data_IF_214109209555
#
_entry.id   IF_214109209555
#
_cell.length_a   1.000
_cell.length_b   1.000
_cell.length_c   1.000
_cell.angle_alpha   90.00
_cell.angle_beta   90.00
_cell.angle_gamma   90.00
#
_symmetry.space_group_name_H-M   'P 1'
#
loop_
_entity.id
_entity.type
_entity.pdbx_description
1 polymer ?
#
# COMPACT_ATOMS: atom_id res chain seq x y z
N UNK A 1 10.35 17.65 -4.17
CA UNK A 1 9.54 16.11 -3.63
C UNK A 1 8.90 15.65 -5.10
N UNK A 2 8.86 14.33 -4.92
CA UNK A 2 7.83 13.64 -6.24
C UNK A 2 6.81 13.05 -4.96
N UNK A 3 5.97 12.37 -5.86
CA UNK A 3 4.81 11.13 -5.76
C UNK A 3 4.74 10.09 -5.90
N UNK A 4 4.92 8.92 -5.25
CA UNK A 4 5.07 7.44 -6.20
C UNK A 4 4.04 7.78 -7.31
N UNK A 5 4.37 7.20 -8.82
CA UNK A 5 2.66 7.49 -9.79
C UNK A 5 3.74 8.46 -10.67
N UNK A 6 4.45 9.72 -9.65
CA UNK A 6 4.99 10.60 -11.03
C UNK A 6 5.97 9.74 -11.95
N UNK A 7 6.29 11.03 -12.93
CA UNK A 7 7.42 10.35 -13.71
C UNK A 7 8.33 11.83 -13.61
N UNK A 8 9.38 11.05 -13.43
CA UNK A 8 10.61 11.91 -13.24
C UNK A 8 11.52 11.63 -14.86
N UNK A 9 11.74 12.82 -15.36
CA UNK A 9 12.60 13.57 -16.27
C UNK A 9 13.82 13.55 -15.78
N UNK A 10 15.06 13.03 -16.38
CA UNK A 10 16.49 13.35 -15.66
C UNK A 10 17.18 13.76 -16.97
N UNK A 11 17.80 14.64 -16.92
CA UNK A 11 18.70 14.95 -17.64
C UNK A 11 20.23 15.03 -17.62
N UNK A 12 21.31 14.37 -17.66
CA UNK A 12 22.41 14.46 -17.72
C UNK A 12 23.47 14.55 -19.03
N UNK A 13 24.11 16.04 -18.33
CA UNK A 13 24.85 16.50 -19.59
C UNK A 13 26.04 16.87 -19.23
N UNK A 14 27.13 16.50 -19.94
CA UNK A 14 28.54 15.74 -19.96
C UNK A 14 29.04 17.00 -20.09
N UNK A 15 30.28 17.73 -20.19
CA UNK A 15 31.40 18.71 -21.11
C UNK A 15 32.75 18.57 -21.08
N UNK A 16 33.37 18.85 -21.81
CA UNK A 16 35.15 18.52 -21.88
C UNK A 16 35.28 19.93 -21.91
N UNK A 17 35.31 20.46 -20.28
CA UNK A 17 36.78 21.29 -20.04
C UNK A 17 38.39 21.24 -19.93
N UNK A 18 38.40 20.34 -20.42
CA UNK A 18 40.34 20.35 -20.52
C UNK A 18 40.35 20.71 -21.64
N UNK A 19 41.60 20.52 -22.02
CA UNK A 19 42.77 21.24 -23.11
C UNK A 19 42.79 20.17 -24.62
N UNK A 20 42.27 18.82 -23.71
CA UNK A 20 42.44 17.59 -25.08
C UNK A 20 41.31 17.19 -25.08
N UNK A 21 40.87 16.93 -26.80
CA UNK A 21 39.88 16.26 -26.75
C UNK A 21 39.50 14.46 -26.23
N UNK A 22 38.62 14.38 -25.43
CA UNK A 22 38.32 13.29 -24.56
C UNK A 22 37.86 12.04 -25.62
N UNK A 23 38.19 10.70 -25.49
CA UNK A 23 37.92 9.28 -25.90
C UNK A 23 37.27 8.40 -24.95
N UNK A 24 37.07 7.36 -25.84
CA UNK A 24 36.34 5.95 -24.82
C UNK A 24 35.25 6.73 -23.76
N UNK A 25 34.46 7.54 -24.13
CA UNK A 25 33.85 8.12 -23.10
C UNK A 25 32.41 7.22 -22.49
N UNK A 26 32.69 7.12 -21.58
CA UNK A 26 31.43 5.84 -20.69
C UNK A 26 30.66 6.47 -19.71
N UNK A 27 29.05 7.02 -19.98
CA UNK A 27 28.77 7.50 -18.94
C UNK A 27 27.92 6.47 -18.02
N UNK A 28 27.47 6.55 -16.97
CA UNK A 28 26.99 5.38 -15.89
C UNK A 28 26.00 6.33 -14.76
N UNK A 29 24.80 5.61 -14.71
CA UNK A 29 23.80 6.15 -13.98
C UNK A 29 23.34 5.26 -12.87
N UNK A 30 22.65 5.71 -11.76
CA UNK A 30 22.78 4.30 -10.63
C UNK A 30 21.47 3.79 -10.95
N UNK A 31 20.14 4.71 -11.40
CA UNK A 31 19.20 4.18 -11.45
C UNK A 31 18.81 3.91 -12.83
N UNK A 32 19.23 4.20 -14.35
CA UNK A 32 19.39 4.11 -15.62
C UNK A 32 20.34 2.85 -16.16
N UNK A 33 21.41 2.72 -15.33
CA UNK A 33 22.77 2.18 -15.59
C UNK A 33 23.51 2.60 -16.70
N UNK A 34 24.06 1.94 -18.10
CA UNK A 34 24.74 2.67 -18.89
C UNK A 34 24.04 3.40 -20.15
N UNK A 35 24.45 4.93 -19.62
CA UNK A 35 23.59 5.59 -20.92
C UNK A 35 24.02 5.67 -22.39
N UNK A 36 22.83 5.06 -23.11
CA UNK A 36 23.20 5.29 -24.66
C UNK A 36 23.55 6.65 -24.81
N UNK A 37 23.68 6.95 -26.35
CA UNK A 37 23.37 8.32 -26.74
C UNK A 37 24.40 8.98 -26.71
N UNK A 38 25.71 9.34 -25.97
CA UNK A 38 26.98 9.66 -26.10
C UNK A 38 27.51 9.26 -27.30
N UNK A 39 28.04 10.53 -27.61
CA UNK A 39 29.21 9.66 -29.17
C UNK A 39 30.18 9.02 -28.62
N UNK A 40 31.01 8.76 -27.61
CA UNK A 40 31.93 8.36 -27.17
C UNK A 40 33.54 9.01 -27.08
N UNK A 41 33.24 10.00 -27.88
CA UNK A 41 33.89 11.00 -27.67
C UNK A 41 33.44 12.80 -27.72
N UNK A 42 34.50 13.93 -27.14
CA UNK A 42 34.39 14.81 -26.72
C UNK A 42 35.36 15.83 -27.01
N UNK A 43 35.24 16.88 -28.10
CA UNK A 43 36.47 17.58 -28.55
C UNK A 43 36.52 18.74 -26.98
N UNK A 44 37.03 18.97 -27.18
CA UNK A 44 37.49 21.01 -26.33
C UNK A 44 36.74 21.58 -26.28
N UNK A 45 35.84 22.01 -25.12
CA UNK A 45 34.87 22.56 -24.72
C UNK A 45 33.46 22.21 -25.70
N UNK A 46 33.31 20.67 -25.85
CA UNK A 46 31.99 20.62 -26.37
C UNK A 46 31.31 19.87 -25.31
N UNK A 47 29.96 19.85 -25.43
CA UNK A 47 28.92 19.19 -24.29
C UNK A 47 28.20 18.31 -25.06
N UNK A 48 27.57 17.08 -24.50
CA UNK A 48 26.70 16.12 -24.96
C UNK A 48 25.63 16.37 -23.73
N UNK A 49 24.78 15.90 -24.33
CA UNK A 49 23.14 15.37 -23.38
C UNK A 49 22.39 14.95 -23.65
N UNK A 50 22.03 13.97 -22.49
CA UNK A 50 21.29 12.73 -22.67
C UNK A 50 19.86 12.66 -21.96
N UNK A 51 18.60 12.40 -22.19
CA UNK A 51 17.61 12.75 -21.64
C UNK A 51 17.13 11.02 -21.06
N UNK A 52 16.58 10.70 -19.82
CA UNK A 52 15.65 9.58 -19.94
C UNK A 52 14.78 9.86 -18.58
N UNK A 53 13.69 8.63 -18.55
CA UNK A 53 12.18 9.17 -17.99
C UNK A 53 12.44 7.64 -16.77
N UNK A 54 11.88 7.93 -15.44
CA UNK A 54 11.69 6.87 -14.42
C UNK A 54 9.92 7.62 -13.84
N UNK A 55 9.52 6.17 -13.67
CA UNK A 55 7.88 6.45 -13.04
C UNK A 55 8.00 6.12 -12.04
N UNK A 56 8.06 6.41 -10.79
CA UNK A 56 8.32 6.43 -9.57
C UNK A 56 6.90 4.99 -8.70
N UNK A 57 7.59 4.10 -8.55
CA UNK A 57 7.05 3.00 -7.34
C UNK A 57 7.20 3.49 -6.36
N UNK A 58 6.37 1.87 -5.42
CA UNK A 58 6.77 2.41 -4.12
C UNK A 58 7.97 2.08 -3.55
N UNK A 59 9.07 1.24 -4.57
CA UNK A 59 10.26 0.74 -4.12
C UNK A 59 10.90 2.26 -4.18
N UNK A 60 10.70 3.34 -4.76
CA UNK A 60 11.07 4.29 -4.97
C UNK A 60 10.98 5.44 -3.12
N UNK A 61 10.10 5.16 -2.86
CA UNK A 61 9.78 5.54 -1.74
C UNK A 61 10.37 5.93 -0.74
N UNK A 62 10.57 7.38 -0.19
CA UNK A 62 12.06 8.05 0.71
C UNK A 62 12.84 8.24 0.25
N UNK A 63 13.89 8.70 0.05
CA UNK A 63 14.91 9.27 -0.58
C UNK A 63 16.11 8.74 -1.85
N UNK A 64 15.24 8.88 -2.86
CA UNK A 64 15.73 8.54 -4.10
C UNK A 64 16.73 9.34 -4.70
N UNK A 65 18.00 8.93 -4.35
CA UNK A 65 19.31 9.10 -4.84
C UNK A 65 19.84 8.42 -6.55
N UNK A 66 20.40 9.37 -6.68
CA UNK A 66 20.67 9.43 -8.38
C UNK A 66 21.64 10.20 -8.93
N UNK A 67 22.77 8.93 -8.91
CA UNK A 67 24.36 9.38 -9.33
C UNK A 67 24.35 9.23 -10.97
N UNK A 68 25.14 10.08 -11.75
CA UNK A 68 25.74 9.82 -12.70
C UNK A 68 27.31 9.88 -12.44
N UNK A 69 27.92 9.31 -13.44
CA UNK A 69 29.35 9.26 -13.31
C UNK A 69 29.96 8.87 -14.98
N UNK A 70 30.96 9.73 -15.53
CA UNK A 70 31.59 9.79 -16.55
C UNK A 70 32.97 9.18 -16.53
N UNK A 71 33.23 8.66 -16.96
CA UNK A 71 34.55 7.85 -17.38
C UNK A 71 34.99 8.21 -18.53
N UNK A 72 36.47 8.57 -19.02
CA UNK A 72 37.07 8.70 -20.12
C UNK A 72 38.00 9.14 -20.19
N UNK A 73 38.83 8.84 -21.55
CA UNK A 73 40.36 9.17 -21.85
C UNK A 73 40.74 10.64 -22.21
N UNK A 74 41.75 11.58 -22.21
CA UNK A 74 42.40 12.44 -22.99
C UNK A 74 42.79 11.45 -24.34
N UNK A 75 42.73 11.91 -25.70
CA UNK A 75 43.00 11.68 -26.67
C UNK A 75 45.08 11.20 -26.70
N UNK A 76 45.10 9.93 -27.17
CA UNK A 76 46.55 9.58 -27.15
C UNK A 76 47.25 9.56 -25.44
N UNK A 77 46.66 9.71 -24.51
CA UNK A 77 47.31 9.33 -23.33
C UNK A 77 46.61 8.25 -22.78
N UNK A 78 47.31 7.98 -21.86
CA UNK A 78 47.19 6.27 -21.23
C UNK A 78 45.66 6.62 -20.22
N UNK A 79 45.97 7.86 -19.19
CA UNK A 79 45.47 8.65 -18.42
C UNK A 79 43.75 8.41 -18.67
N UNK A 80 43.17 7.73 -17.59
CA UNK A 80 41.94 7.58 -17.37
C UNK A 80 41.45 8.65 -15.96
N UNK A 81 40.23 9.61 -16.73
CA UNK A 81 39.58 10.90 -15.50
C UNK A 81 38.08 10.22 -15.58
N UNK A 82 37.69 10.75 -14.15
CA UNK A 82 36.30 10.72 -13.96
C UNK A 82 35.56 11.73 -13.11
N UNK A 83 35.04 11.86 -13.31
CA UNK A 83 33.64 12.88 -12.67
C UNK A 83 32.20 12.25 -12.52
N UNK A 84 31.52 12.57 -11.35
CA UNK A 84 30.26 12.29 -10.92
C UNK A 84 29.15 13.21 -10.74
N UNK A 85 28.11 13.60 -10.55
CA UNK A 85 27.24 14.68 -9.87
C UNK A 85 25.96 13.37 -9.08
N UNK A 86 25.32 13.57 -8.37
CA UNK A 86 24.46 13.25 -7.48
C UNK A 86 22.95 14.31 -7.44
N UNK A 87 21.89 13.78 -7.36
CA UNK A 87 20.69 14.24 -7.50
C UNK A 87 19.75 13.27 -6.51
N UNK A 88 19.08 13.91 -5.25
CA UNK A 88 18.68 13.74 -4.52
C UNK A 88 16.77 14.03 -4.19
N UNK A 89 16.17 12.99 -4.46
CA UNK A 89 14.33 13.41 -4.87
C UNK A 89 14.00 12.52 -3.74
N UNK A 90 13.21 13.65 -3.07
CA UNK A 90 12.42 12.83 -1.63
C UNK A 90 11.01 11.93 -2.34
N UNK A 91 10.56 10.99 -2.51
CA UNK A 91 9.50 10.22 -2.71
C UNK A 91 8.35 10.07 -1.95
N UNK A 92 7.01 10.73 -1.86
CA UNK A 92 6.45 10.09 -1.02
C UNK A 92 5.19 9.79 -1.59
N UNK A 93 4.80 8.51 -0.81
CA UNK A 93 3.37 8.22 -0.69
C UNK A 93 2.13 9.01 -0.50
N UNK A 94 1.23 9.35 -1.01
CA UNK A 94 -0.23 9.77 -0.89
C UNK A 94 -0.81 8.59 -0.31
N UNK A 95 -1.53 8.44 0.46
CA UNK A 95 -2.44 7.46 1.23
C UNK A 95 -3.77 8.46 2.08
N UNK A 96 -4.24 7.67 1.13
CA UNK A 96 -5.40 8.35 1.33
C UNK A 96 -6.77 7.15 2.93
N UNK A 97 -7.71 7.71 3.85
CA UNK A 97 -7.69 7.07 4.65
C UNK A 97 -9.52 6.67 4.36
N UNK A 98 -9.13 5.05 4.40
CA UNK A 98 -10.84 5.03 4.13
C UNK A 98 -11.47 3.44 5.17
N UNK A 99 -12.58 3.25 5.60
CA UNK A 99 -13.20 1.99 6.50
C UNK A 99 -13.09 0.91 5.74
N UNK A 100 -12.41 0.21 6.28
CA UNK A 100 -12.35 -1.38 5.74
C UNK A 100 -13.75 -2.52 6.41
N UNK A 101 -14.12 -3.63 5.78
CA UNK A 101 -14.58 -4.45 6.82
C UNK A 101 -14.35 -5.85 6.08
N UNK A 102 -14.61 -6.96 6.72
CA UNK A 102 -14.15 -8.56 6.02
C UNK A 102 -15.89 -8.65 5.34
N UNK A 103 -15.97 -9.04 4.32
CA UNK A 103 -17.11 -10.03 4.02
C UNK A 103 -16.82 -11.19 3.44
N UNK A 104 -17.67 -12.31 4.36
CA UNK A 104 -17.68 -13.50 4.33
C UNK A 104 -18.45 -14.17 3.17
N UNK A 105 -18.60 -13.17 2.08
CA UNK A 105 -19.64 -13.91 1.15
C UNK A 105 -20.66 -14.74 1.90
N UNK A 106 -20.92 -15.46 1.45
CA UNK A 106 -22.63 -16.55 1.89
C UNK A 106 -22.69 -16.32 3.23
N UNK A 107 -21.50 -16.04 4.14
CA UNK A 107 -21.79 -15.62 5.82
C UNK A 107 -21.93 -14.82 5.87
N UNK A 108 -21.51 -13.55 4.96
CA UNK A 108 -21.94 -12.17 5.30
C UNK A 108 -23.31 -11.25 5.89
N UNK A 109 -23.54 -10.66 6.62
CA UNK A 109 -25.25 -10.48 6.97
C UNK A 109 -24.28 -8.67 7.17
N UNK A 110 -25.45 -7.84 5.99
CA UNK A 110 -24.68 -6.61 6.20
C UNK A 110 -25.21 -5.85 7.61
N UNK A 111 -25.10 -5.02 8.05
CA UNK A 111 -24.84 -4.50 9.49
C UNK A 111 -26.39 -3.62 9.52
N UNK A 112 -26.44 -2.96 8.77
CA UNK A 112 -27.70 -1.75 8.29
C UNK A 112 -28.71 -2.79 8.37
N UNK A 113 -28.85 -3.93 8.26
CA UNK A 113 -30.31 -5.49 8.04
C UNK A 113 -30.25 -5.45 9.56
N UNK A 114 -29.53 -5.13 10.44
CA UNK A 114 -29.19 -5.81 12.13
C UNK A 114 -29.73 -4.35 12.93
N UNK A 115 -29.18 -3.28 12.36
CA UNK A 115 -29.39 -1.82 13.21
C UNK A 115 -29.85 -0.83 11.98
N UNK A 116 -31.04 -0.36 12.38
CA UNK A 116 -31.24 0.69 11.51
C UNK A 116 -30.37 1.84 11.54
N UNK A 117 -30.35 2.54 10.71
CA UNK A 117 -29.28 3.97 10.38
C UNK A 117 -28.30 3.58 10.52
N UNK A 118 -27.28 1.88 10.50
CA UNK A 118 -25.89 2.05 10.63
C UNK A 118 -25.67 2.16 9.22
N UNK A 119 -24.35 2.32 9.03
CA UNK A 119 -23.64 3.14 7.47
C UNK A 119 -23.58 1.72 6.78
N UNK A 120 -22.82 0.75 6.78
CA UNK A 120 -22.35 -0.06 6.03
C UNK A 120 -21.00 -1.08 6.78
N UNK A 121 -20.99 -2.19 6.29
CA UNK A 121 -20.27 -3.28 7.17
C UNK A 121 -20.50 -4.30 7.23
N UNK A 122 -20.13 -5.44 7.85
CA UNK A 122 -20.40 -7.53 7.56
C UNK A 122 -20.53 -7.52 8.97
N UNK A 123 -21.12 -8.36 9.51
CA UNK A 123 -20.77 -9.45 10.59
C UNK A 123 -21.25 -10.90 9.80
N UNK A 124 -20.00 -12.15 10.19
CA UNK A 124 -19.77 -12.99 9.49
C UNK A 124 -20.50 -14.25 9.86
N UNK A 125 -21.60 -15.01 9.94
CA UNK A 125 -21.80 -15.91 10.51
C UNK A 125 -22.79 -16.37 10.44
N UNK A 126 -23.88 -17.13 10.96
CA UNK A 126 -22.78 -18.28 12.11
C UNK A 126 -21.84 -18.63 11.44
N UNK A 127 -20.61 -18.96 11.87
CA UNK A 127 -19.44 -19.69 11.34
C UNK A 127 -19.58 -21.08 12.31
N UNK A 128 -19.56 -22.46 11.82
CA UNK A 128 -18.72 -23.75 12.31
C UNK A 128 -17.44 -23.15 12.72
N UNK A 129 -16.79 -24.53 13.26
CA UNK A 129 -15.23 -24.63 14.08
C UNK A 129 -14.39 -24.88 12.31
N UNK A 130 -13.58 -24.57 11.87
CA UNK A 130 -13.13 -24.49 10.61
C UNK A 130 -11.96 -22.91 10.17
N UNK A 131 -11.69 -23.43 8.73
CA UNK A 131 -10.46 -22.12 8.11
C UNK A 131 -11.61 -21.43 7.63
N UNK A 132 -11.44 -19.84 7.25
CA UNK A 132 -11.97 -18.81 6.42
C UNK A 132 -10.98 -18.00 5.94
N UNK A 133 -11.41 -17.38 4.91
CA UNK A 133 -10.68 -16.65 4.25
C UNK A 133 -11.84 -15.29 3.72
N UNK A 134 -11.69 -14.57 4.63
CA UNK A 134 -12.36 -13.03 4.01
C UNK A 134 -11.82 -12.07 3.16
N UNK A 135 -12.45 -11.74 2.38
CA UNK A 135 -11.90 -10.33 1.82
C UNK A 135 -11.99 -9.27 2.57
N UNK A 136 -11.17 -8.38 2.49
CA UNK A 136 -11.60 -6.89 2.87
C UNK A 136 -12.00 -5.68 1.82
N UNK A 137 -12.85 -5.60 1.78
CA UNK A 137 -13.22 -4.00 1.25
C UNK A 137 -13.08 -3.06 1.45
N UNK A 138 -12.35 -2.31 1.51
CA UNK A 138 -12.09 -1.03 1.69
C UNK A 138 -12.63 -0.05 0.96
N UNK A 139 -13.91 1.08 1.52
CA UNK A 139 -14.50 2.26 0.88
C UNK A 139 -16.11 1.65 0.11
N UNK A 140 -15.88 0.38 0.47
CA UNK A 140 -17.49 -0.32 0.29
C UNK A 140 -19.08 -0.21 0.65
N UNK A 141 -18.84 1.59 0.43
CA UNK A 141 -20.11 1.98 1.30
C UNK A 141 -21.46 1.50 0.41
N UNK A 142 -22.34 1.47 1.54
CA UNK A 142 -23.46 0.91 1.37
C UNK A 142 -23.69 -0.76 1.02
N UNK A 143 -22.76 -1.29 1.74
CA UNK A 143 -22.24 -2.56 1.43
C UNK A 143 -22.33 -2.98 0.36
N UNK A 144 -22.15 -2.55 -0.98
CA UNK A 144 -21.55 -2.77 -2.37
C UNK A 144 -20.50 -2.67 -2.70
N UNK A 145 -19.91 -4.08 -2.66
CA UNK A 145 -18.61 -4.23 -2.77
C UNK A 145 -17.88 -4.22 -4.40
N UNK A 146 -18.60 -3.80 -4.81
CA UNK A 146 -18.48 -3.27 -6.12
C UNK A 146 -18.04 -1.66 -6.48
N UNK A 147 -18.15 -1.13 -5.33
CA UNK A 147 -17.66 0.45 -4.71
C UNK A 147 -16.24 0.82 -4.30
N UNK A 148 -16.24 -0.96 -3.30
CA UNK A 148 -14.70 -1.26 -2.93
C UNK A 148 -13.53 -1.29 -3.71
N UNK A 149 -11.89 -1.00 -2.81
CA UNK A 149 -11.42 -1.88 -3.33
C UNK A 149 -11.03 -3.33 -2.55
N UNK A 150 -10.86 -4.15 -3.20
CA UNK A 150 -9.68 -5.56 -2.33
C UNK A 150 -8.54 -4.95 -1.83
N UNK A 151 -8.14 -4.48 -0.18
CA UNK A 151 -7.46 -4.08 0.32
C UNK A 151 -6.53 -5.57 1.04
N UNK A 152 -7.51 -6.38 1.42
CA UNK A 152 -6.36 -7.11 1.71
C UNK A 152 -7.67 -8.51 2.18
N UNK A 153 -7.24 -9.71 3.20
CA UNK A 153 -7.46 -10.90 3.34
C UNK A 153 -7.62 -10.88 4.84
N UNK A 154 -8.61 -11.36 5.53
CA UNK A 154 -8.65 -11.89 6.79
C UNK A 154 -8.71 -13.13 6.91
N UNK A 155 -8.06 -14.11 7.36
CA UNK A 155 -7.80 -15.60 7.99
C UNK A 155 -8.19 -15.44 8.97
N UNK A 156 -9.17 -16.66 9.43
CA UNK A 156 -10.12 -17.28 10.27
C UNK A 156 -9.93 -18.69 10.84
N UNK A 157 -9.02 -19.19 11.72
CA UNK A 157 -8.61 -20.27 11.86
C UNK A 157 -9.38 -20.23 13.66
N UNK A 158 -10.69 -21.08 13.70
CA UNK A 158 -11.67 -21.41 14.53
C UNK A 158 -11.66 -23.01 14.70
N UNK A 159 -11.10 -23.26 15.87
CA UNK A 159 -10.81 -24.93 16.57
C UNK A 159 -10.93 -24.53 17.73
N UNK A 160 -11.10 -25.27 18.56
CA UNK A 160 -11.43 -25.93 20.06
C UNK A 160 -11.64 -24.23 21.12
N UNK A 161 -12.41 -23.83 20.65
CA UNK A 161 -12.66 -22.27 21.26
C UNK A 161 -11.78 -21.24 20.74
N UNK A 162 -10.52 -21.14 20.08
CA UNK A 162 -9.25 -20.49 20.09
C UNK A 162 -9.47 -20.16 18.58
N UNK A 163 -10.12 -18.85 18.62
CA UNK A 163 -10.31 -18.00 17.12
C UNK A 163 -8.88 -17.35 17.18
N UNK A 164 -8.04 -17.93 15.80
CA UNK A 164 -6.88 -16.67 15.23
C UNK A 164 -7.58 -16.51 14.01
N UNK A 165 -7.17 -14.78 13.95
CA UNK A 165 -7.49 -13.71 13.30
C UNK A 165 -6.17 -13.33 12.73
N UNK A 166 -5.72 -13.70 11.32
CA UNK A 166 -4.94 -12.89 10.80
C UNK A 166 -5.27 -12.37 9.75
N UNK A 167 -4.72 -10.65 10.09
CA UNK A 167 -4.96 -9.46 8.42
C UNK A 167 -3.94 -10.01 7.65
N UNK A 168 -4.10 -9.47 6.38
CA UNK A 168 -3.04 -9.79 5.44
C UNK A 168 -3.59 -8.75 4.64
N UNK A 169 -2.17 -7.86 4.32
CA UNK A 169 -2.82 -6.49 3.36
C UNK A 169 -2.42 -6.84 1.57
N UNK A 170 -3.09 -6.27 0.68
CA UNK A 170 -2.43 -6.26 -0.31
C UNK A 170 -1.58 -5.80 -0.69
N UNK A 171 -0.64 -5.11 -2.04
CA UNK A 171 0.63 -4.61 -1.77
C UNK A 171 0.03 -2.99 -2.21
N UNK A 172 0.55 -2.23 -1.26
CA UNK A 172 0.67 -0.74 -1.26
C UNK A 172 -0.61 -0.44 -0.04
N UNK A 173 -1.37 -1.68 0.38
CA UNK A 173 -2.33 -1.38 1.01
C UNK A 173 -1.86 -1.33 2.51
N UNK A 174 -2.09 -0.74 3.60
CA UNK A 174 -1.52 -1.16 5.20
C UNK A 174 -2.81 -0.40 6.14
N UNK A 175 -2.51 -1.33 7.53
CA UNK A 175 -3.53 -0.70 8.56
C UNK A 175 -3.20 0.35 9.38
N UNK A 176 -4.27 1.07 9.67
CA UNK A 176 -3.86 2.09 10.98
C UNK A 176 -4.59 1.46 12.22
N UNK A 177 -6.08 0.97 11.83
CA UNK A 177 -6.97 0.29 13.02
C UNK A 177 -7.73 -0.35 13.20
N UNK A 178 -7.91 -1.43 14.00
CA UNK A 178 -8.21 -2.55 13.93
C UNK A 178 -9.51 -2.53 15.19
N UNK A 179 -10.73 -2.81 14.79
CA UNK A 179 -11.98 -2.87 15.69
C UNK A 179 -12.41 -4.67 15.26
N UNK A 180 -12.43 -5.05 16.48
CA UNK A 180 -13.06 -6.37 16.20
C UNK A 180 -14.01 -6.80 16.83
N UNK A 181 -14.91 -7.53 17.03
CA UNK A 181 -16.19 -8.64 17.80
C UNK A 181 -16.21 -10.02 17.15
N UNK A 182 -15.73 -11.13 18.21
CA UNK A 182 -16.19 -12.13 18.10
C UNK A 182 -17.12 -12.93 19.32
N UNK A 183 -18.10 -13.74 18.98
CA UNK A 183 -19.08 -14.04 19.89
C UNK A 183 -20.44 -14.61 19.07
N UNK A 184 -21.47 -15.07 20.17
CA UNK A 184 -22.20 -15.92 19.73
C UNK A 184 -23.75 -15.16 18.90
N UNK A 185 -23.40 -13.94 19.05
CA UNK A 185 -24.84 -13.40 18.16
C UNK A 185 -24.09 -12.05 17.17
N UNK A 186 -24.76 -11.53 15.59
CA UNK A 186 -24.02 -11.13 15.12
C UNK A 186 -23.34 -9.88 15.27
N UNK A 187 -24.08 -9.09 16.06
CA UNK A 187 -23.03 -7.67 16.71
C UNK A 187 -22.59 -7.97 18.39
N UNK A 188 -22.35 -6.85 18.67
CA UNK A 188 -21.95 -6.65 20.12
C UNK A 188 -23.42 -6.36 20.55
N UNK A 189 -24.25 -7.07 21.96
CA UNK A 189 -25.60 -6.13 22.15
C UNK A 189 -25.10 -5.20 23.32
N UNK A 190 -25.60 -4.15 23.10
CA UNK A 190 -25.64 -2.81 24.60
C UNK A 190 -27.03 -3.11 24.97
N UNK A 191 -27.13 -3.30 26.29
CA UNK A 191 -28.42 -3.39 27.12
C UNK A 191 -28.97 -1.53 27.24
N UNK A 192 -30.08 -1.74 27.40
CA UNK A 192 -30.52 0.18 27.24
C UNK A 192 -31.79 -0.16 27.49
N UNK A 193 -31.81 0.52 29.07
CA UNK A 193 -32.82 -0.17 29.88
C UNK A 193 -33.00 -1.63 29.93
N UNK A 194 -34.37 -1.62 29.49
CA UNK A 194 -35.10 -3.13 29.57
C UNK A 194 -34.43 -4.22 28.45
N UNK A 195 -34.43 -3.38 26.88
CA UNK A 195 -34.08 -3.78 26.00
C UNK A 195 -32.16 -4.03 25.47
N UNK A 196 -32.01 -5.04 24.74
CA UNK A 196 -31.26 -5.24 24.05
C UNK A 196 -30.95 -4.82 22.91
N UNK A 197 -30.30 -4.17 22.46
CA UNK A 197 -29.87 -3.76 21.13
C UNK A 197 -28.61 -4.07 20.69
N UNK A 198 -28.48 -4.16 18.94
CA UNK A 198 -27.10 -4.32 18.60
C UNK A 198 -26.38 -3.43 18.81
N UNK A 199 -25.09 -3.43 18.33
CA UNK A 199 -24.59 -1.75 18.32
C UNK A 199 -23.12 -2.45 17.25
N UNK A 200 -23.67 -1.36 16.11
CA UNK A 200 -22.96 -1.03 14.90
C UNK A 200 -21.59 -0.44 14.57
N UNK A 201 -21.52 0.74 15.24
CA UNK A 201 -20.33 1.54 15.79
C UNK A 201 -19.05 0.76 15.76
N UNK A 202 -18.32 1.06 14.61
CA UNK A 202 -16.76 0.35 15.12
C UNK A 202 -16.08 0.78 16.13
N UNK A 203 -16.20 1.61 16.91
CA UNK A 203 -15.73 2.13 18.18
C UNK A 203 -16.29 1.41 19.42
N UNK A 204 -17.34 0.66 19.18
CA UNK A 204 -17.77 -0.09 20.09
C UNK A 204 -17.55 -1.46 19.96
N UNK A 205 -17.32 -1.98 19.49
CA UNK A 205 -16.78 -3.22 19.21
C UNK A 205 -15.15 -3.75 20.27
N UNK A 206 -15.66 -4.58 21.15
CA UNK A 206 -14.92 -4.70 22.11
C UNK A 206 -13.26 -5.50 21.96
N UNK A 207 -12.95 -5.70 20.87
CA UNK A 207 -11.58 -6.01 20.65
C UNK A 207 -10.98 -4.92 20.03
N UNK A 208 -10.09 -4.40 20.51
CA UNK A 208 -9.36 -3.30 19.99
C UNK A 208 -7.87 -3.09 20.14
N UNK A 209 -6.80 -3.99 19.31
CA UNK A 209 -5.46 -4.41 19.18
C UNK A 209 -4.89 -3.26 18.65
N UNK A 210 -3.47 -2.80 19.76
CA UNK A 210 -3.10 -1.77 19.43
C UNK A 210 -2.02 -2.62 18.38
N UNK A 211 -1.65 -1.46 17.02
CA UNK A 211 -0.99 -2.49 15.90
C UNK A 211 0.12 -0.80 16.42
N UNK A 212 1.44 -0.94 15.43
CA UNK A 212 1.86 0.05 14.39
C UNK A 212 1.34 0.64 13.30
N UNK A 213 1.08 2.18 13.38
CA UNK A 213 0.87 2.71 12.01
C UNK A 213 1.73 2.28 10.84
N UNK A 214 0.93 1.95 9.67
CA UNK A 214 1.20 1.15 8.60
C UNK A 214 1.30 -0.24 8.21
N UNK A 215 0.65 -1.60 9.49
CA UNK A 215 1.19 -2.16 9.52
C UNK A 215 0.14 -3.17 8.03
N UNK A 216 1.15 -4.52 7.60
CA UNK A 216 0.70 -4.71 6.62
C UNK A 216 0.32 -6.20 6.76
N UNK A 217 0.60 -7.05 7.97
CA UNK A 217 -0.13 -8.28 8.64
C UNK A 217 -0.32 -8.00 10.02
N UNK A 218 -1.14 -8.73 10.82
CA UNK A 218 -1.12 -8.61 12.12
C UNK A 218 -2.21 -9.55 12.30
N UNK A 219 -1.72 -10.54 13.60
CA UNK A 219 -2.36 -11.51 14.34
C UNK A 219 -3.33 -11.28 15.40
N UNK A 220 -3.80 -11.66 15.61
CA UNK A 220 -4.80 -11.11 17.02
C UNK A 220 -5.71 -12.62 17.14
N UNK A 221 -5.59 -13.09 18.78
CA UNK A 221 -6.30 -14.94 19.12
C UNK A 221 -6.88 -14.36 20.14
N UNK A 222 -8.35 -15.24 19.87
CA UNK A 222 -9.43 -14.97 20.86
C UNK A 222 -9.72 -16.48 21.67
N UNK A 223 -9.70 -16.46 22.85
CA UNK A 223 -10.29 -17.74 23.71
C UNK A 223 -11.31 -17.11 23.81
N UNK A 224 -12.25 -18.34 23.53
CA UNK A 224 -14.03 -18.41 23.78
C UNK A 224 -14.31 -18.74 25.18
N UNK A 225 -15.48 -18.64 25.84
CA UNK A 225 -15.96 -19.26 27.33
C UNK A 225 -16.76 -20.23 26.66
N UNK A 226 -17.68 -20.26 25.54
CA UNK A 226 -17.99 -21.00 25.23
C UNK A 226 -17.98 -22.07 23.88
N UNK A 227 -18.28 -22.89 23.57
CA UNK A 227 -17.97 -23.68 22.27
C UNK A 227 -19.45 -23.33 21.30
N UNK A 228 -19.59 -23.61 19.90
CA UNK A 228 -20.27 -23.22 19.08
C UNK A 228 -20.26 -22.41 17.94
N UNK A 229 -20.72 -22.03 17.07
CA UNK A 229 -21.05 -21.52 16.27
C UNK A 229 -21.04 -19.60 16.67
N UNK A 230 -19.96 -19.12 15.52
CA UNK A 230 -19.56 -17.64 16.25
C UNK A 230 -20.00 -16.89 14.78
N UNK A 231 -20.02 -15.44 15.10
CA UNK A 231 -20.28 -14.41 14.25
C UNK A 231 -18.55 -13.57 14.86
N UNK A 232 -18.11 -13.09 13.47
CA UNK A 232 -17.26 -12.35 13.13
C UNK A 232 -17.23 -10.95 12.73
N UNK A 233 -17.53 -9.92 13.45
CA UNK A 233 -17.35 -8.28 12.93
C UNK A 233 -16.10 -8.15 12.89
N UNK A 234 -15.54 -7.76 11.76
CA UNK A 234 -13.94 -6.78 11.31
C UNK A 234 -13.92 -5.86 10.53
N UNK A 235 -13.73 -4.81 11.26
CA UNK A 235 -13.14 -3.72 10.73
C UNK A 235 -12.07 -2.84 10.69
N UNK A 236 -11.62 -2.38 10.03
CA UNK A 236 -10.31 -1.55 9.80
C UNK A 236 -10.45 -0.01 9.44
N UNK A 237 -9.52 0.73 9.69
CA UNK A 237 -9.03 2.16 9.59
C UNK A 237 -7.96 1.53 8.52
N UNK A 238 -8.62 2.15 6.98
CA UNK A 238 -7.42 1.30 6.20
C UNK A 238 -6.29 2.54 4.95
N UNK A 239 -5.20 2.40 4.89
CA UNK A 239 -4.70 3.42 4.27
C UNK A 239 -4.69 2.61 2.69
N UNK A 240 -5.08 3.33 1.70
CA UNK A 240 -4.96 3.06 0.23
C UNK A 240 -4.09 4.50 -0.46
N UNK A 241 -3.60 3.42 -1.12
CA UNK A 241 -2.11 4.75 -2.06
C UNK A 241 -3.20 5.42 -3.09
N UNK A 242 -2.72 6.10 -3.64
CA UNK A 242 -3.34 7.25 -4.37
C UNK A 242 -3.50 6.46 -5.66
N UNK A 243 -2.85 5.91 -6.25
CA UNK A 243 -2.78 5.49 -7.33
C UNK A 243 -3.96 4.30 -7.93
N UNK A 244 -4.34 3.58 -6.54
CA UNK A 244 -5.30 2.67 -6.87
C UNK A 244 -6.65 3.69 -6.65
N UNK A 245 -7.04 4.71 -5.83
CA UNK A 245 -7.72 5.58 -5.39
C UNK A 245 -7.87 6.01 -7.37
N UNK A 246 -6.70 6.34 -7.65
CA UNK A 246 -7.48 7.33 -9.29
C UNK A 246 -7.65 6.35 -9.83
N UNK A 247 -7.00 5.19 -10.28
CA UNK A 247 -7.64 4.27 -11.23
C UNK A 247 -9.24 3.78 -10.96
N UNK A 248 -9.35 3.74 -9.43
CA UNK A 248 -11.35 2.89 -8.98
C UNK A 248 -12.12 4.15 -9.55
N UNK A 249 -11.60 5.59 -9.06
CA UNK A 249 -12.64 6.68 -8.80
C UNK A 249 -12.31 7.14 -10.64
N UNK A 250 -11.59 7.03 -11.29
CA UNK A 250 -11.43 7.29 -12.52
C UNK A 250 -12.51 6.44 -13.75
N UNK A 251 -12.48 4.85 -13.29
CA UNK A 251 -13.27 4.02 -14.17
C UNK A 251 -14.97 4.15 -13.48
N UNK A 252 -15.19 4.22 -12.23
CA UNK A 252 -16.35 4.20 -12.03
C UNK A 252 -17.34 5.66 -12.04
N UNK A 253 -17.06 6.51 -12.90
CA UNK A 253 -17.39 8.00 -12.66
C UNK A 253 -18.20 8.36 -14.01
N UNK A 254 -18.20 6.99 -15.25
CA UNK A 254 -19.00 7.73 -16.66
C UNK A 254 -19.78 6.32 -16.44
#
# INVERSE_FOLDING_TARGET
MAHVGDTLTYTVKITNTGDIDLVNVVVKDTLAGTLAGFSGSLAIGASEEVQYTRLLTTADSGMLENTASVLANPAGLPNEIRDSDTEIVEVRQMLYMETGWAFGGDFAIPINTLVANAKWGWANGPLPEGSYIFPIYTGAGQNDISKGLLAGKLYVEYYNKLVTLRYEMEPGFSLKKIHLYVGETPLPVKKTGKTSVYTADPGQLPYKPVIKDQTTSFTYEITLKKAGSIYIAAHSETYVPFWEMNAFYNTTKY
#
